data_IF_422851726504
#
_entry.id   IF_422851726504
#
_cell.length_a   1.000
_cell.length_b   1.000
_cell.length_c   1.000
_cell.angle_alpha   90.00
_cell.angle_beta   90.00
_cell.angle_gamma   90.00
#
_symmetry.space_group_name_H-M   'P 1'
#
loop_
_entity.id
_entity.type
_entity.pdbx_description
1 polymer ?
#
# COMPACT_ATOMS: atom_id res chain seq x y z
N UNK A 1 -29.97 -23.41 10.87
CA UNK A 1 -29.15 -23.74 10.25
C UNK A 1 -28.83 -22.23 9.54
N UNK A 2 -29.05 -22.54 8.18
CA UNK A 2 -29.47 -21.25 7.52
C UNK A 2 -29.95 -20.19 8.09
N UNK A 3 -31.46 -20.18 9.28
CA UNK A 3 -31.81 -18.91 9.39
C UNK A 3 -31.18 -18.39 10.35
N UNK A 4 -30.62 -19.06 11.14
CA UNK A 4 -29.18 -18.29 12.82
C UNK A 4 -28.16 -17.31 11.57
N UNK A 5 -27.66 -18.32 10.27
CA UNK A 5 -26.38 -17.37 9.84
C UNK A 5 -27.54 -16.13 8.88
N UNK A 6 -28.77 -16.14 9.05
CA UNK A 6 -29.22 -14.68 8.12
C UNK A 6 -29.55 -13.71 9.54
N UNK A 7 -30.02 -14.41 10.93
CA UNK A 7 -29.99 -13.27 11.57
C UNK A 7 -28.54 -13.22 12.11
N UNK A 8 -27.83 -13.62 12.11
CA UNK A 8 -26.04 -13.20 12.60
C UNK A 8 -25.98 -11.87 11.25
N UNK A 9 -26.25 -12.05 10.12
CA UNK A 9 -25.84 -11.65 9.08
C UNK A 9 -26.48 -9.91 9.17
N UNK A 10 -27.89 -10.10 9.39
CA UNK A 10 -28.53 -9.37 10.15
C UNK A 10 -28.30 -8.59 11.30
N UNK A 11 -28.19 -9.11 12.26
CA UNK A 11 -27.20 -8.09 13.48
C UNK A 11 -26.21 -7.55 13.42
N UNK A 12 -25.25 -8.01 12.16
CA UNK A 12 -24.09 -7.48 11.99
C UNK A 12 -24.14 -6.24 11.24
N UNK A 13 -25.71 -6.03 10.27
CA UNK A 13 -25.72 -5.17 9.38
C UNK A 13 -26.40 -3.69 10.54
N UNK A 14 -27.21 -4.43 11.98
CA UNK A 14 -28.08 -3.05 12.40
C UNK A 14 -26.84 -2.85 13.63
N UNK A 15 -25.60 -3.17 13.49
CA UNK A 15 -24.79 -2.58 14.01
C UNK A 15 -24.15 -1.68 13.65
N UNK A 16 -24.32 -1.09 12.29
CA UNK A 16 -23.34 -0.39 11.42
C UNK A 16 -23.44 1.13 11.88
N UNK A 17 -23.82 1.75 12.65
CA UNK A 17 -24.22 3.14 13.65
C UNK A 17 -22.92 3.90 13.80
N UNK A 18 -21.67 3.63 14.19
CA UNK A 18 -20.69 3.91 14.31
C UNK A 18 -19.30 4.25 13.20
N UNK A 19 -19.81 4.22 11.93
CA UNK A 19 -18.98 3.86 10.72
C UNK A 19 -17.59 4.65 10.66
N UNK A 20 -16.55 5.09 11.04
CA UNK A 20 -15.65 6.08 11.63
C UNK A 20 -14.99 6.00 10.43
N UNK A 21 -14.22 7.90 9.52
CA UNK A 21 -13.52 7.40 8.48
C UNK A 21 -12.79 6.16 7.82
N UNK A 22 -12.81 5.75 6.79
CA UNK A 22 -11.54 4.85 6.14
C UNK A 22 -10.56 5.75 5.77
N UNK A 23 -9.34 5.36 6.07
CA UNK A 23 -8.29 5.71 5.08
C UNK A 23 -7.78 5.20 3.89
N UNK A 24 -6.94 5.66 2.91
CA UNK A 24 -6.38 5.38 1.75
C UNK A 24 -4.76 4.53 2.35
N UNK A 25 -4.37 3.94 1.68
CA UNK A 25 -3.14 3.52 1.91
C UNK A 25 -1.94 4.15 1.59
N UNK A 26 -0.55 3.68 2.02
CA UNK A 26 0.31 4.39 1.45
C UNK A 26 0.78 3.77 0.74
N UNK A 27 1.64 4.12 -0.47
CA UNK A 27 2.92 3.54 -1.44
C UNK A 27 3.56 2.58 -1.01
N UNK A 28 2.99 1.48 -1.17
CA UNK A 28 4.67 0.64 -1.18
C UNK A 28 5.99 0.78 -1.85
N UNK A 29 6.80 0.18 -0.51
CA UNK A 29 8.27 1.05 -0.58
C UNK A 29 8.48 2.49 -0.73
N UNK A 30 7.20 3.29 -0.31
CA UNK A 30 7.69 4.57 -0.66
C UNK A 30 8.18 5.34 1.09
N UNK A 31 9.43 6.47 0.99
CA UNK A 31 9.78 7.38 2.04
C UNK A 31 9.35 7.14 3.25
N UNK A 32 7.72 7.28 3.03
CA UNK A 32 6.99 7.24 4.63
C UNK A 32 7.31 5.71 5.28
N UNK A 33 7.14 4.68 4.07
CA UNK A 33 7.26 3.06 4.89
C UNK A 33 9.02 2.99 5.32
N UNK A 34 9.94 3.76 4.66
CA UNK A 34 11.47 3.64 5.36
C UNK A 34 11.19 4.19 6.97
N UNK A 35 11.20 5.42 6.91
CA UNK A 35 10.59 6.53 8.40
C UNK A 35 9.95 5.37 9.47
N UNK A 36 8.76 4.79 8.78
CA UNK A 36 8.01 3.49 9.87
C UNK A 36 9.20 2.84 10.55
N UNK A 37 9.75 2.17 9.53
CA UNK A 37 10.25 0.71 10.11
C UNK A 37 11.47 1.54 10.73
N UNK A 38 12.03 2.55 10.61
CA UNK A 38 13.21 3.09 11.61
C UNK A 38 12.72 3.73 13.01
N UNK A 39 11.46 4.32 12.94
CA UNK A 39 11.10 4.79 13.85
C UNK A 39 10.53 3.49 15.02
N UNK A 40 9.58 2.43 14.31
CA UNK A 40 9.44 1.22 15.29
C UNK A 40 10.85 0.79 15.48
N UNK A 41 12.01 0.50 14.95
CA UNK A 41 13.51 -0.03 15.79
C UNK A 41 13.81 1.33 16.70
N UNK A 42 13.77 1.93 16.35
CA UNK A 42 14.33 2.94 17.53
C UNK A 42 13.40 3.46 18.68
N UNK A 43 11.88 3.79 18.26
CA UNK A 43 11.24 4.05 19.81
C UNK A 43 10.35 2.52 19.99
N UNK A 44 11.09 1.32 19.85
CA UNK A 44 10.40 0.02 20.23
C UNK A 44 8.91 -0.15 20.57
N UNK A 45 8.18 0.81 20.33
CA UNK A 45 6.27 0.69 20.53
C UNK A 45 5.88 -0.01 20.12
N UNK A 46 4.78 -0.75 21.09
CA UNK A 46 3.49 -1.79 20.05
C UNK A 46 3.14 -1.48 18.93
N UNK A 47 2.67 0.05 19.36
CA UNK A 47 1.90 0.50 18.01
C UNK A 47 2.14 0.31 16.32
N UNK A 48 3.25 0.14 16.44
CA UNK A 48 4.47 -0.18 15.05
C UNK A 48 4.28 -1.45 14.58
N UNK A 49 3.91 -2.16 15.45
CA UNK A 49 4.45 -3.60 15.66
C UNK A 49 3.87 -4.80 14.27
N UNK A 50 2.64 -4.02 13.37
CA UNK A 50 2.15 -4.34 12.78
C UNK A 50 1.93 -4.23 11.34
N UNK A 51 3.36 -3.53 11.16
CA UNK A 51 4.36 -2.86 10.07
C UNK A 51 4.40 -3.87 9.04
N UNK A 52 4.70 -5.02 9.45
CA UNK A 52 4.36 -6.13 8.70
C UNK A 52 3.24 -6.57 7.42
N UNK A 53 2.50 -5.71 7.58
CA UNK A 53 1.21 -5.75 6.46
C UNK A 53 1.06 -4.41 5.80
N UNK A 54 1.27 -4.76 4.59
CA UNK A 54 1.61 -3.82 3.98
C UNK A 54 0.66 -3.74 2.39
N UNK A 55 0.43 -2.33 2.17
CA UNK A 55 0.57 -0.90 2.15
C UNK A 55 -0.39 -0.77 3.71
N UNK A 56 0.15 0.12 4.39
CA UNK A 56 -0.05 0.67 5.45
C UNK A 56 -1.09 1.38 5.57
N UNK A 57 -2.40 1.53 6.40
CA UNK A 57 -3.48 2.65 6.53
C UNK A 57 -2.98 4.33 6.87
N UNK A 58 -3.27 4.67 6.45
CA UNK A 58 -2.63 6.07 6.25
C UNK A 58 -2.95 6.91 7.97
N UNK A 59 -4.40 6.99 7.96
CA UNK A 59 -5.04 7.45 9.03
C UNK A 59 -4.37 6.78 10.51
N UNK A 60 -3.89 5.40 10.84
CA UNK A 60 -3.51 4.64 11.34
C UNK A 60 -2.45 5.06 11.74
N UNK A 61 -1.02 5.53 10.31
CA UNK A 61 0.13 5.85 10.71
C UNK A 61 0.30 6.98 11.15
N UNK A 62 -0.92 8.05 10.77
CA UNK A 62 -0.08 9.46 10.92
C UNK A 62 -1.04 9.50 12.78
N UNK A 63 -1.78 8.64 12.91
CA UNK A 63 -2.56 8.91 14.53
C UNK A 63 -1.23 8.41 15.44
N UNK A 64 -0.52 7.17 15.21
CA UNK A 64 0.75 6.65 15.75
C UNK A 64 1.88 7.96 15.86
N UNK A 65 1.90 8.26 14.28
CA UNK A 65 3.67 8.84 14.51
C UNK A 65 2.83 10.72 15.41
N UNK A 66 1.85 10.97 15.29
CA UNK A 66 1.54 12.20 16.01
C UNK A 66 1.49 11.85 16.93
N UNK A 67 1.46 10.61 17.58
CA UNK A 67 1.51 10.44 19.11
C UNK A 67 3.04 10.74 19.48
N UNK A 68 3.59 10.17 18.46
CA UNK A 68 5.28 10.17 18.49
C UNK A 68 5.55 11.68 18.60
N UNK A 69 5.26 12.38 17.57
CA UNK A 69 5.95 13.99 17.98
C UNK A 69 5.33 14.36 19.05
N UNK A 70 4.24 13.93 19.98
CA UNK A 70 3.96 14.61 21.65
C UNK A 70 4.55 14.23 21.91
N UNK A 71 5.12 12.91 22.05
CA UNK A 71 6.13 12.27 23.48
C UNK A 71 7.41 12.66 23.21
N UNK A 72 7.73 13.33 21.71
CA UNK A 72 9.24 13.76 21.52
C UNK A 72 9.25 15.22 22.59
N UNK A 73 8.38 15.88 22.10
CA UNK A 73 7.90 17.36 22.86
C UNK A 73 8.32 17.03 24.06
N UNK A 74 7.39 16.21 25.01
CA UNK A 74 7.65 16.20 25.95
C UNK A 74 8.86 15.51 26.97
N UNK A 75 9.49 15.09 26.20
CA UNK A 75 11.18 14.20 25.81
C UNK A 75 10.53 12.76 27.17
N UNK A 76 9.74 12.17 26.89
CA UNK A 76 9.34 10.91 27.07
C UNK A 76 10.55 9.99 26.59
N UNK A 77 10.43 8.85 27.55
CA UNK A 77 12.04 8.10 27.47
C UNK A 77 11.63 6.99 26.58
N UNK A 78 10.40 6.69 25.51
CA UNK A 78 10.82 6.25 24.25
C UNK A 78 10.80 6.76 23.27
N UNK A 79 11.28 8.26 22.89
CA UNK A 79 11.64 8.96 21.85
C UNK A 79 13.32 9.41 22.02
N UNK A 80 13.87 8.93 23.39
CA UNK A 80 15.29 9.36 23.83
C UNK A 80 15.81 8.61 22.72
N UNK A 81 16.04 7.40 21.69
CA UNK A 81 16.44 7.33 20.60
C UNK A 81 16.51 8.15 19.45
N UNK A 82 15.44 9.07 19.33
CA UNK A 82 15.08 9.47 18.06
C UNK A 82 15.96 10.84 18.26
N UNK A 83 16.32 11.73 16.70
CA UNK A 83 17.09 12.65 16.27
C UNK A 83 16.17 13.93 15.85
N UNK A 84 17.00 15.18 15.81
CA UNK A 84 16.43 15.97 15.12
C UNK A 84 15.76 15.97 13.60
N UNK A 85 16.69 15.00 13.06
CA UNK A 85 16.16 14.85 11.87
C UNK A 85 15.13 13.70 11.71
N UNK A 86 15.00 12.72 12.48
CA UNK A 86 13.88 12.18 12.62
C UNK A 86 12.72 12.99 13.30
N UNK A 87 12.82 13.73 13.27
CA UNK A 87 11.48 14.60 14.24
C UNK A 87 11.19 15.63 12.70
N UNK A 88 12.33 16.30 11.79
CA UNK A 88 12.03 16.70 10.67
C UNK A 88 11.32 15.59 9.69
N UNK A 89 11.81 14.42 9.54
CA UNK A 89 11.06 13.14 8.95
C UNK A 89 9.60 12.92 9.31
N UNK A 90 9.44 13.01 10.72
CA UNK A 90 7.99 12.61 11.20
C UNK A 90 6.93 13.83 10.91
N UNK A 91 7.81 15.26 10.57
CA UNK A 91 6.60 16.66 10.49
C UNK A 91 6.53 16.48 9.03
N UNK A 92 7.50 16.15 8.27
CA UNK A 92 7.56 15.75 6.34
C UNK A 92 6.08 14.88 6.82
N UNK A 93 6.17 13.49 7.27
CA UNK A 93 5.24 12.36 6.89
C UNK A 93 3.86 13.23 7.57
N UNK A 94 3.77 13.72 8.58
CA UNK A 94 2.43 14.29 8.80
C UNK A 94 2.03 15.53 7.70
N UNK A 95 2.62 16.71 7.43
CA UNK A 95 2.48 17.02 6.56
C UNK A 95 1.84 16.45 5.17
N UNK A 96 2.00 15.65 4.41
CA UNK A 96 2.25 14.71 3.43
C UNK A 96 1.20 14.01 3.97
N UNK A 97 0.38 13.51 4.84
CA UNK A 97 -0.36 13.16 5.10
C UNK A 97 -1.76 14.17 5.53
N UNK A 98 -1.81 15.55 5.70
CA UNK A 98 -2.80 16.28 6.23
C UNK A 98 -4.38 16.32 6.24
N UNK A 99 -4.50 15.43 5.22
CA UNK A 99 -6.08 14.91 5.46
C UNK A 99 -6.33 14.21 6.78
N UNK A 100 -5.47 13.64 7.25
CA UNK A 100 -5.25 13.08 8.76
C UNK A 100 -4.85 13.62 10.15
N UNK A 101 -3.71 14.71 9.93
CA UNK A 101 -3.40 15.56 10.65
C UNK A 101 -3.68 16.46 11.15
N UNK A 102 -3.21 17.31 12.11
CA UNK A 102 -3.60 18.44 12.42
C UNK A 102 -2.79 19.46 11.71
N UNK A 103 -3.59 20.63 11.34
CA UNK A 103 -2.89 21.60 10.49
C UNK A 103 -1.59 22.44 11.92
N UNK A 104 -0.56 22.76 10.44
CA UNK A 104 1.02 23.18 11.59
C UNK A 104 1.04 24.66 10.66
N UNK A 105 1.53 25.29 11.10
CA UNK A 105 1.95 26.76 10.61
C UNK A 105 3.09 26.20 9.55
N UNK A 106 3.82 25.74 9.98
CA UNK A 106 5.06 25.09 8.95
C UNK A 106 4.45 24.11 7.95
N UNK A 107 3.42 23.74 7.30
CA UNK A 107 3.02 23.39 6.25
C UNK A 107 2.71 24.22 5.15
N UNK A 108 2.26 25.35 5.31
CA UNK A 108 2.37 26.67 4.26
C UNK A 108 3.21 26.79 3.49
N UNK A 109 2.95 27.10 2.54
CA UNK A 109 3.79 27.23 1.27
C UNK A 109 4.27 28.62 1.44
N UNK A 110 5.69 29.54 1.96
CA UNK A 110 6.00 30.55 2.26
C UNK A 110 6.42 31.16 0.78
N UNK A 111 7.22 30.24 -0.31
CA UNK A 111 8.11 30.68 -1.08
C UNK A 111 6.80 30.86 -2.56
N UNK A 112 7.39 32.09 -2.85
CA UNK A 112 6.62 32.71 -3.63
C UNK A 112 6.39 31.29 -5.19
N UNK A 113 7.46 31.08 -5.75
CA UNK A 113 6.92 29.65 -6.90
C UNK A 113 6.50 28.98 -6.53
N UNK A 114 6.50 28.69 -4.88
CA UNK A 114 5.84 27.27 -4.74
C UNK A 114 4.02 27.72 -4.20
N UNK A 115 4.16 28.48 -3.64
CA UNK A 115 2.77 29.32 -3.38
C UNK A 115 2.26 29.70 -4.29
N UNK A 116 1.79 29.85 -5.38
CA UNK A 116 1.28 30.14 -6.51
C UNK A 116 0.79 28.07 -6.76
N UNK A 117 1.45 27.05 -6.95
CA UNK A 117 1.59 25.74 -7.39
C UNK A 117 0.98 24.88 -6.43
N UNK A 118 1.55 24.93 -4.99
CA UNK A 118 0.98 24.10 -3.97
C UNK A 118 0.39 24.99 -3.12
N UNK A 119 -1.36 24.35 -2.83
CA UNK A 119 -2.01 24.49 -1.43
C UNK A 119 -0.95 24.38 -0.03
N UNK A 120 -0.34 23.63 0.03
CA UNK A 120 0.87 23.64 1.23
C UNK A 120 2.17 23.13 0.46
N UNK A 121 3.23 22.53 1.61
CA UNK A 121 4.67 22.10 1.18
C UNK A 121 4.93 20.83 0.55
N UNK A 122 3.40 19.81 0.82
CA UNK A 122 3.79 18.51 0.32
C UNK A 122 2.56 18.47 -1.03
N UNK A 123 1.56 19.09 -1.09
CA UNK A 123 -0.01 19.21 -2.11
C UNK A 123 -0.35 20.10 -2.95
N UNK A 124 -0.14 19.55 -4.22
CA UNK A 124 -0.75 20.58 -4.90
C UNK A 124 -1.82 21.00 -5.16
N UNK A 125 -2.63 20.11 -5.02
CA UNK A 125 -4.15 20.12 -5.09
C UNK A 125 -4.55 19.68 -3.29
N UNK A 126 -5.27 20.42 -2.70
CA UNK A 126 -5.45 20.20 -1.45
C UNK A 126 -7.39 20.58 -0.90
N UNK A 127 -8.17 19.94 -1.16
CA UNK A 127 -9.56 20.79 -1.88
C UNK A 127 -10.25 20.00 -0.71
N UNK A 128 -10.75 19.94 0.45
CA UNK A 128 -11.87 20.10 1.95
C UNK A 128 -13.11 20.71 1.98
N UNK A 129 -13.70 19.64 1.77
CA UNK A 129 -15.40 19.92 2.17
C UNK A 129 -15.52 19.21 3.66
N UNK A 130 -17.00 19.33 3.85
CA UNK A 130 -17.42 18.92 5.09
C UNK A 130 -17.69 16.84 5.09
N UNK A 131 -17.75 16.52 4.16
CA UNK A 131 -17.97 15.40 3.54
C UNK A 131 -17.28 15.01 2.31
N UNK A 132 -16.48 15.80 2.03
CA UNK A 132 -15.45 15.31 0.88
C UNK A 132 -13.55 15.89 1.29
N UNK A 133 -13.03 15.39 0.73
CA UNK A 133 -11.57 15.33 0.72
C UNK A 133 -10.77 15.31 -0.45
N UNK A 134 -10.33 15.71 -1.53
CA UNK A 134 -9.45 15.37 -2.32
C UNK A 134 -7.76 15.66 -2.24
N UNK A 135 -7.04 15.02 -2.68
CA UNK A 135 -5.31 15.70 -2.73
C UNK A 135 -5.02 15.11 -3.98
N UNK A 136 -4.35 15.74 -4.45
CA UNK A 136 -3.46 15.27 -5.85
C UNK A 136 -2.06 15.73 -6.08
N UNK A 137 -1.20 15.18 -6.44
CA UNK A 137 -0.02 15.35 -6.45
C UNK A 137 0.87 14.88 -7.88
N UNK A 138 1.28 15.92 -8.51
CA UNK A 138 2.05 15.17 -9.99
C UNK A 138 3.33 13.94 -9.45
N UNK A 139 3.76 13.11 -10.37
CA UNK A 139 4.53 12.42 -9.76
C UNK A 139 5.95 12.58 -10.90
N UNK A 140 7.21 13.28 -10.57
CA UNK A 140 8.24 12.77 -11.77
C UNK A 140 9.20 12.30 -10.98
N UNK A 141 10.48 11.61 -11.65
CA UNK A 141 11.48 10.84 -11.50
C UNK A 141 11.91 10.93 -12.29
N UNK A 142 13.19 11.05 -12.47
CA UNK A 142 14.36 11.53 -13.22
C UNK A 142 15.49 10.98 -12.69
N UNK A 143 16.07 9.90 -13.26
CA UNK A 143 17.22 9.24 -12.74
C UNK A 143 18.24 8.77 -13.96
N UNK A 144 19.92 9.40 -14.18
CA UNK A 144 20.75 9.11 -14.98
C UNK A 144 21.69 8.29 -14.23
N UNK A 145 21.91 7.36 -15.06
CA UNK A 145 23.43 6.33 -14.27
C UNK A 145 24.08 5.92 -15.51
N UNK A 146 25.35 5.67 -15.10
CA UNK A 146 26.51 4.55 -15.92
C UNK A 146 26.72 3.33 -15.44
N UNK A 147 27.04 2.71 -16.61
CA UNK A 147 27.87 1.25 -16.14
C UNK A 147 29.03 0.81 -16.75
N UNK A 148 29.92 0.18 -15.71
CA UNK A 148 31.37 0.16 -16.36
C UNK A 148 31.41 -0.79 -17.32
N UNK A 149 31.93 -0.55 -18.05
CA UNK A 149 32.00 -1.53 -19.60
C UNK A 149 31.31 -1.05 -20.50
N UNK A 150 30.23 -0.78 -20.51
CA UNK A 150 28.66 -0.36 -21.48
C UNK A 150 28.72 0.95 -21.88
N UNK A 151 28.77 1.44 -23.35
CA UNK A 151 28.60 2.42 -23.75
C UNK A 151 27.14 3.46 -23.20
N UNK A 152 26.23 2.30 -23.40
CA UNK A 152 24.89 2.95 -22.85
C UNK A 152 24.36 3.21 -21.31
N UNK A 153 24.31 4.48 -21.33
CA UNK A 153 23.64 4.88 -20.14
C UNK A 153 22.34 4.16 -19.37
N UNK A 154 22.30 3.91 -18.10
CA UNK A 154 21.02 3.62 -17.83
C UNK A 154 20.63 5.33 -17.24
N UNK A 155 18.85 4.49 -17.64
CA UNK A 155 17.80 5.96 -16.90
C UNK A 155 16.78 5.61 -16.66
N UNK A 156 15.89 6.68 -15.68
CA UNK A 156 14.03 6.42 -15.69
C UNK A 156 13.84 7.65 -15.91
N UNK A 157 12.45 7.51 -16.79
CA UNK A 157 12.06 8.60 -16.81
C UNK A 157 10.44 8.15 -16.77
N UNK A 158 9.85 8.72 -14.87
CA UNK A 158 8.82 8.44 -14.73
C UNK A 158 7.89 10.15 -14.04
N UNK A 159 6.72 9.92 -15.17
CA UNK A 159 6.01 11.19 -15.02
C UNK A 159 4.49 10.20 -14.79
N UNK A 160 3.54 11.41 -14.15
CA UNK A 160 2.13 10.72 -13.62
C UNK A 160 1.30 11.67 -12.60
N UNK A 161 0.53 10.57 -12.18
CA UNK A 161 -0.32 11.54 -10.87
C UNK A 161 -0.15 10.54 -10.02
N UNK A 162 -0.34 11.45 -8.99
CA UNK A 162 -1.30 10.32 -7.55
C UNK A 162 -2.76 11.11 -6.95
N UNK A 163 -3.58 10.70 -7.29
CA UNK A 163 -4.67 11.43 -6.39
C UNK A 163 -5.17 10.16 -5.14
N UNK A 164 -5.64 11.13 -3.92
CA UNK A 164 -6.69 10.18 -3.13
C UNK A 164 -7.58 11.21 -2.13
N UNK A 165 -8.32 10.27 -1.75
CA UNK A 165 -9.43 10.95 -1.11
C UNK A 165 -10.24 10.51 -0.13
N UNK A 166 -11.50 11.05 0.11
CA UNK A 166 -12.80 10.68 1.34
C UNK A 166 -13.51 11.16 0.96
N UNK A 167 -14.42 10.44 0.96
CA UNK A 167 -15.85 10.51 0.85
C UNK A 167 -17.17 10.28 1.78
N UNK A 168 -17.85 11.31 2.58
CA UNK A 168 -18.79 11.06 3.74
C UNK A 168 -17.97 10.36 4.60
N UNK A 169 -17.41 10.95 4.98
CA UNK A 169 -15.93 10.59 5.98
C UNK A 169 -15.79 8.47 6.34
N UNK A 170 -16.55 7.91 4.90
CA UNK A 170 -16.69 6.42 5.44
C UNK A 170 -15.60 5.89 4.28
N UNK A 171 -15.89 6.44 3.19
CA UNK A 171 -15.13 5.65 1.66
C UNK A 171 -13.75 6.51 2.02
N UNK A 172 -12.74 5.79 1.42
CA UNK A 172 -11.06 6.12 1.09
C UNK A 172 -11.62 5.44 -0.52
N UNK A 173 -10.52 6.44 -1.44
CA UNK A 173 -10.18 5.91 -2.66
C UNK A 173 -9.01 6.67 -2.82
N UNK A 174 -8.40 6.12 -4.05
CA UNK A 174 -6.82 6.18 -4.44
C UNK A 174 -6.71 6.01 -5.69
N UNK A 175 -5.78 6.58 -6.50
CA UNK A 175 -5.37 6.58 -7.93
C UNK A 175 -4.04 6.61 -8.35
N UNK A 176 -3.21 6.27 -8.28
CA UNK A 176 -2.11 6.26 -9.16
C UNK A 176 -2.00 5.64 -10.15
N UNK A 177 -1.05 6.79 -11.45
CA UNK A 177 -0.68 6.66 -12.47
C UNK A 177 0.60 6.92 -12.99
N UNK A 178 1.46 6.20 -13.44
CA UNK A 178 2.85 6.70 -14.21
C UNK A 178 3.06 6.23 -15.41
N UNK A 179 3.43 6.92 -16.52
CA UNK A 179 3.84 6.63 -17.54
C UNK A 179 5.87 6.01 -17.19
N UNK A 180 6.32 5.60 -17.59
CA UNK A 180 7.65 5.11 -17.03
C UNK A 180 8.52 4.63 -18.77
N UNK A 181 9.08 5.38 -18.83
CA UNK A 181 10.58 5.20 -19.76
C UNK A 181 12.05 4.57 -19.31
N UNK A 182 12.36 3.63 -19.16
CA UNK A 182 13.62 3.25 -18.61
C UNK A 182 14.85 2.29 -19.60
N UNK A 183 15.71 2.31 -18.67
CA UNK A 183 17.18 1.35 -19.44
C UNK A 183 17.20 1.42 -18.27
N UNK A 184 17.59 -0.09 -17.98
CA UNK A 184 17.88 -0.62 -16.86
C UNK A 184 18.94 -1.49 -16.93
N UNK A 185 20.22 -1.96 -16.01
CA UNK A 185 21.44 -2.22 -15.87
C UNK A 185 20.74 -3.71 -16.56
N UNK A 186 21.91 -4.32 -17.08
CA UNK A 186 22.12 -5.51 -17.81
C UNK A 186 21.48 -6.52 -17.37
N UNK A 187 21.71 -7.11 -15.61
CA UNK A 187 20.77 -7.97 -14.85
C UNK A 187 19.16 -7.75 -15.10
N UNK A 188 19.06 -6.54 -14.90
CA UNK A 188 17.08 -6.69 -15.19
C UNK A 188 16.82 -6.79 -16.83
N UNK A 189 17.37 -6.35 -17.97
CA UNK A 189 17.45 -6.81 -19.17
C UNK A 189 17.33 -8.06 -19.42
N UNK A 190 18.25 -8.66 -19.31
CA UNK A 190 18.11 -10.74 -19.23
C UNK A 190 16.86 -10.68 -18.69
N UNK A 191 16.59 -10.52 -17.36
CA UNK A 191 15.27 -10.95 -16.94
C UNK A 191 13.98 -10.48 -18.06
N UNK A 192 14.10 -9.09 -18.28
CA UNK A 192 13.01 -9.03 -19.22
C UNK A 192 13.10 -9.66 -20.15
N UNK A 193 14.00 -10.21 -20.75
CA UNK A 193 14.30 -11.40 -22.14
C UNK A 193 13.69 -12.62 -22.16
N UNK A 194 14.42 -12.66 -20.38
CA UNK A 194 13.90 -14.92 -20.06
C UNK A 194 12.05 -14.07 -20.10
N UNK A 195 11.56 -13.46 -19.33
CA UNK A 195 10.03 -13.15 -18.51
C UNK A 195 8.82 -12.31 -19.38
N UNK A 196 9.73 -11.47 -20.36
CA UNK A 196 8.77 -10.74 -21.40
C UNK A 196 8.18 -9.71 -20.24
N UNK A 197 8.59 -9.25 -19.25
CA UNK A 197 8.28 -8.72 -17.86
C UNK A 197 9.58 -8.24 -16.80
N UNK A 198 9.14 -6.76 -16.51
CA UNK A 198 10.07 -6.41 -15.29
C UNK A 198 9.30 -6.39 -14.41
N UNK A 199 9.95 -6.68 -13.44
CA UNK A 199 10.28 -6.86 -11.59
C UNK A 199 8.78 -5.68 -11.06
N UNK A 200 7.90 -5.60 -10.87
CA UNK A 200 6.87 -5.18 -10.21
C UNK A 200 5.93 -4.46 -11.22
N UNK A 201 6.21 -4.54 -12.86
CA UNK A 201 5.52 -3.81 -13.96
C UNK A 201 4.54 -4.67 -14.19
N UNK A 202 4.87 -6.12 -14.81
CA UNK A 202 4.14 -6.40 -15.49
C UNK A 202 4.60 -6.80 -16.98
N UNK A 203 3.69 -6.34 -17.95
CA UNK A 203 4.12 -6.67 -19.30
C UNK A 203 4.70 -4.79 -19.94
N UNK A 204 5.69 -5.28 -20.79
CA UNK A 204 6.55 -4.06 -21.39
C UNK A 204 6.57 -3.65 -22.95
N UNK A 205 6.92 -2.92 -23.11
CA UNK A 205 6.64 -2.71 -24.43
C UNK A 205 8.09 -2.12 -24.66
N UNK A 206 8.83 -2.59 -26.01
CA UNK A 206 10.50 -2.15 -26.33
C UNK A 206 9.96 -0.28 -26.79
N UNK A 207 11.34 0.12 -26.10
CA UNK A 207 11.51 1.63 -26.38
C UNK A 207 13.09 2.15 -26.45
N UNK A 208 13.42 2.23 -28.04
CA UNK A 208 14.65 3.10 -27.91
C UNK A 208 15.38 1.09 -27.97
N UNK A 209 16.64 1.50 -28.19
CA UNK A 209 17.87 0.38 -27.82
C UNK A 209 17.79 0.03 -26.44
N UNK A 210 17.91 -1.65 -25.94
CA UNK A 210 17.67 -1.41 -24.87
C UNK A 210 16.71 -0.72 -23.70
N UNK A 211 15.78 -0.12 -23.65
CA UNK A 211 14.97 0.63 -23.69
C UNK A 211 13.11 -0.19 -23.30
N UNK A 212 12.52 -0.07 -22.37
CA UNK A 212 11.38 -0.03 -22.46
C UNK A 212 10.49 0.89 -22.02
N UNK A 213 9.23 0.86 -22.29
CA UNK A 213 8.46 1.56 -21.65
C UNK A 213 7.28 0.58 -21.02
N UNK A 214 6.18 1.12 -19.73
CA UNK A 214 5.26 0.65 -19.15
C UNK A 214 4.49 1.99 -18.36
N UNK A 215 3.48 1.71 -18.27
CA UNK A 215 2.61 1.85 -17.73
C UNK A 215 2.30 1.32 -15.95
N UNK A 216 2.48 1.90 -15.06
CA UNK A 216 2.30 1.32 -13.54
C UNK A 216 0.54 2.22 -13.29
N UNK A 217 -0.42 1.50 -13.60
CA UNK A 217 -2.09 1.93 -12.89
C UNK A 217 -2.08 1.36 -11.82
N UNK A 218 -2.35 2.21 -10.58
CA UNK A 218 -3.30 1.49 -9.48
C UNK A 218 -4.24 2.32 -8.83
N UNK A 219 -5.06 1.58 -8.48
CA UNK A 219 -6.38 2.41 -7.69
C UNK A 219 -7.34 1.43 -6.88
N UNK A 220 -8.00 1.87 -6.13
CA UNK A 220 -8.80 1.14 -5.58
C UNK A 220 -9.94 1.81 -4.25
N UNK A 221 -10.71 1.30 -3.62
CA UNK A 221 -11.03 1.52 -2.54
C UNK A 221 -11.50 1.30 -1.16
N UNK A 222 -11.55 1.82 -0.13
CA UNK A 222 -11.67 1.04 0.73
C UNK A 222 -12.20 1.50 1.73
N UNK A 223 -12.88 0.78 2.75
CA UNK A 223 -14.31 1.48 3.43
C UNK A 223 -13.92 0.78 5.30
N UNK A 224 -14.56 1.17 5.99
CA UNK A 224 -14.02 0.77 7.60
C UNK A 224 -16.10 -0.13 7.45
N UNK A 225 -15.60 -1.17 7.85
CA UNK A 225 -17.29 -2.13 7.71
C UNK A 225 -17.69 -2.52 9.32
N UNK A 226 -16.87 -2.48 9.78
CA UNK A 226 -16.94 -2.08 11.42
C UNK A 226 -15.87 -1.59 12.39
N UNK A 227 -15.86 -1.02 13.77
CA UNK A 227 -14.66 -0.86 14.42
C UNK A 227 -13.41 -1.42 14.19
N UNK A 228 -13.48 -2.39 14.49
CA UNK A 228 -12.28 -4.15 14.02
C UNK A 228 -12.04 -4.21 12.50
N UNK A 229 -12.88 -3.94 11.96
CA UNK A 229 -12.86 -4.70 10.32
C UNK A 229 -12.47 -3.91 9.44
N UNK A 230 -12.12 -3.97 8.30
CA UNK A 230 -11.89 -3.22 6.89
C UNK A 230 -11.53 -3.64 5.78
N UNK A 231 -12.19 -3.22 4.94
CA UNK A 231 -12.14 -3.65 3.58
C UNK A 231 -11.30 -2.87 3.04
N UNK A 232 -10.95 -3.33 1.59
CA UNK A 232 -10.08 -2.65 0.19
C UNK A 232 -10.69 -3.50 -1.06
N UNK A 233 -11.36 -2.74 -1.87
CA UNK A 233 -11.11 -3.74 -2.91
C UNK A 233 -10.35 -2.25 -4.06
N UNK A 234 -9.25 -3.42 -4.88
CA UNK A 234 -8.15 -2.54 -5.56
C UNK A 234 -7.62 -2.86 -6.22
N UNK A 235 -7.40 -2.52 -7.54
CA UNK A 235 -6.17 -3.02 -8.61
C UNK A 235 -4.78 -2.34 -8.31
N UNK A 236 -3.93 -3.26 -7.27
CA UNK A 236 -2.43 -2.78 -6.17
C UNK A 236 -1.35 -4.19 -6.13
N UNK A 237 -0.75 -3.64 -5.47
CA UNK A 237 0.02 -5.01 -5.08
C UNK A 237 -0.32 -4.88 -3.77
N UNK A 238 0.14 -6.00 -2.61
CA UNK A 238 0.49 -6.39 -1.45
C UNK A 238 1.39 -6.80 -0.89
N UNK A 239 2.35 -6.87 0.08
CA UNK A 239 3.00 -7.10 0.85
C UNK A 239 3.00 -7.61 2.32
N UNK A 240 3.53 -9.08 2.86
CA UNK A 240 3.48 -9.46 4.23
C UNK A 240 4.95 -9.95 4.41
N UNK A 241 5.66 -9.02 5.09
CA UNK A 241 6.43 -9.15 5.86
C UNK A 241 7.52 -7.97 6.28
N UNK A 242 8.46 -7.74 7.11
CA UNK A 242 9.35 -6.97 7.64
C UNK A 242 10.97 -7.55 6.43
N UNK A 243 10.72 -7.85 5.64
CA UNK A 243 12.29 -7.75 4.55
C UNK A 243 12.13 -6.50 3.62
N UNK A 244 13.17 -6.07 2.98
CA UNK A 244 12.96 -5.72 1.72
C UNK A 244 12.20 -6.63 0.25
N UNK A 245 12.60 -8.02 0.91
CA UNK A 245 11.74 -9.00 -0.34
C UNK A 245 10.83 -9.64 0.90
N UNK A 246 9.90 -10.40 0.08
CA UNK A 246 9.19 -11.00 1.40
C UNK A 246 9.17 -12.63 1.01
N UNK A 247 9.44 -13.81 2.24
CA UNK A 247 9.22 -14.96 1.44
C UNK A 247 7.22 -15.24 1.21
N UNK A 248 6.55 -14.20 2.05
CA UNK A 248 5.27 -14.80 2.37
C UNK A 248 4.74 -14.33 0.84
N UNK A 249 4.45 -12.88 1.10
CA UNK A 249 4.07 -12.07 -0.57
C UNK A 249 4.71 -10.83 -0.38
N UNK A 250 5.22 -10.73 -1.81
CA UNK A 250 5.85 -10.10 -2.05
C UNK A 250 5.60 -8.74 -3.25
N UNK A 251 5.73 -7.18 -3.30
CA UNK A 251 5.47 -6.47 -3.82
C UNK A 251 6.31 -6.59 -5.33
N UNK A 252 6.87 -7.86 -5.84
CA UNK A 252 7.72 -8.29 -7.12
C UNK A 252 6.78 -8.62 -7.79
N UNK A 253 5.77 -8.68 -7.94
CA UNK A 253 4.44 -9.04 -8.69
C UNK A 253 4.32 -7.33 -9.26
N UNK A 254 3.29 -8.17 -10.15
CA UNK A 254 2.51 -7.05 -11.25
C UNK A 254 0.99 -6.63 -10.46
N UNK A 255 0.77 -5.58 -10.66
CA UNK A 255 -0.58 -5.27 -9.82
C UNK A 255 -1.69 -6.35 -10.55
N UNK A 256 -2.77 -6.65 -9.33
CA UNK A 256 -3.46 -7.72 -9.34
C UNK A 256 -4.38 -6.94 -8.82
N UNK A 257 -5.85 -7.50 -9.28
CA UNK A 257 -7.68 -7.02 -8.66
C UNK A 257 -7.30 -7.75 -7.49
N UNK A 258 -7.98 -7.48 -6.43
CA UNK A 258 -8.22 -8.09 -5.05
C UNK A 258 -9.22 -7.42 -3.85
N UNK A 259 -9.66 -8.46 -3.63
CA UNK A 259 -10.06 -7.84 -2.10
C UNK A 259 -9.66 -8.28 -1.00
N UNK A 260 -9.01 -7.18 -0.07
CA UNK A 260 -9.15 -7.44 0.97
C UNK A 260 -9.51 -7.33 2.77
N UNK A 261 -9.76 -8.18 3.78
CA UNK A 261 -9.77 -8.09 4.57
C UNK A 261 -8.80 -8.30 5.24
N UNK A 262 -8.80 -6.57 6.54
CA UNK A 262 -8.30 -6.90 7.88
C UNK A 262 -8.98 -6.69 8.79
N UNK A 263 -8.82 -7.85 10.23
CA UNK A 263 -9.85 -7.98 10.66
C UNK A 263 -8.67 -7.40 12.25
N UNK A 264 -8.94 -6.70 13.43
CA UNK A 264 -8.04 -6.23 14.41
C UNK A 264 -9.09 -6.71 15.55
N UNK A 265 -8.42 -7.71 16.62
CA UNK A 265 -8.93 -7.84 17.83
C UNK A 265 -7.43 -8.42 19.13
N UNK A 266 -8.02 -7.05 19.73
CA UNK A 266 -6.56 -7.22 20.94
C UNK A 266 -5.25 -7.12 20.37
N UNK A 267 -4.64 -8.00 20.75
CA UNK A 267 -3.44 -8.63 20.60
C UNK A 267 -2.99 -9.24 18.74
N UNK A 268 -4.14 -9.42 18.22
CA UNK A 268 -4.22 -9.93 16.94
C UNK A 268 -4.63 -8.75 15.95
N UNK A 269 -3.67 -9.47 15.04
CA UNK A 269 -4.39 -9.03 13.52
C UNK A 269 -4.15 -9.96 12.46
N UNK A 270 -5.37 -9.82 11.93
CA UNK A 270 -5.80 -11.25 10.64
C UNK A 270 -6.29 -10.57 9.34
N UNK A 271 -5.47 -11.17 8.30
CA UNK A 271 -5.80 -10.17 7.22
C UNK A 271 -6.01 -11.57 5.93
N UNK A 272 -6.91 -11.30 5.04
CA UNK A 272 -7.57 -12.21 4.24
C UNK A 272 -7.32 -11.49 2.83
N UNK A 273 -6.60 -11.79 1.79
CA UNK A 273 -6.74 -11.17 0.44
C UNK A 273 -7.22 -12.65 -0.65
N UNK A 274 -7.86 -11.93 -1.38
CA UNK A 274 -8.46 -12.80 -2.30
C UNK A 274 -7.99 -12.20 -4.01
N UNK A 275 -7.34 -12.50 -4.55
CA UNK A 275 -6.87 -11.87 -5.76
C UNK A 275 -6.99 -12.85 -6.80
N UNK A 276 -7.27 -12.16 -8.09
CA UNK A 276 -7.66 -12.45 -9.32
C UNK A 276 -5.87 -12.28 -9.47
N UNK A 277 -5.07 -13.27 -10.40
CA UNK A 277 -3.79 -13.21 -11.56
C UNK A 277 -4.05 -13.59 -12.65
N UNK A 278 -3.26 -12.74 -13.36
CA UNK A 278 -3.26 -12.99 -15.06
C UNK A 278 -2.11 -13.93 -15.50
N UNK A 279 -2.10 -15.02 -16.40
CA UNK A 279 -1.11 -15.28 -16.51
C UNK A 279 -0.40 -14.94 -17.57
N UNK A 280 0.94 -14.90 -17.89
CA UNK A 280 2.08 -14.22 -18.25
C UNK A 280 2.18 -14.58 -20.10
N UNK A 281 1.46 -15.57 -20.28
CA UNK A 281 1.35 -16.75 -21.75
C UNK A 281 0.03 -16.45 -21.74
N UNK A 282 -0.31 -16.33 -22.77
CA UNK A 282 -1.40 -16.46 -24.09
C UNK A 282 -1.50 -17.64 -24.20
N UNK A 283 -2.92 -18.64 -23.67
CA UNK A 283 -3.67 -19.81 -24.26
C UNK A 283 -4.41 -19.94 -25.01
N UNK A 284 -5.14 -21.22 -25.56
CA UNK A 284 -5.90 -21.14 -26.12
C UNK A 284 -6.08 -20.62 -27.83
N UNK A 285 -6.91 -21.03 -28.62
CA UNK A 285 -7.12 -20.50 -29.77
C UNK A 285 -7.58 -18.96 -29.88
N UNK A 286 -8.39 -18.60 -28.56
CA UNK A 286 -8.97 -17.14 -28.54
C UNK A 286 -7.66 -16.14 -28.20
N UNK A 287 -6.30 -16.76 -28.03
CA UNK A 287 -5.54 -15.95 -27.25
C UNK A 287 -5.17 -15.08 -25.95
N UNK A 288 -6.70 -15.65 -25.17
CA UNK A 288 -6.94 -14.95 -24.17
C UNK A 288 -5.70 -14.95 -22.86
N UNK A 289 -5.42 -14.42 -21.91
CA UNK A 289 -4.58 -14.91 -20.82
C UNK A 289 -5.47 -15.33 -19.55
N UNK A 290 -5.31 -16.56 -19.23
CA UNK A 290 -5.52 -17.65 -18.37
C UNK A 290 -5.53 -17.10 -16.88
N UNK A 291 -6.77 -16.79 -16.17
CA UNK A 291 -6.94 -16.51 -15.30
C UNK A 291 -6.51 -17.41 -14.49
N UNK A 292 -5.93 -16.65 -12.94
CA UNK A 292 -5.70 -17.18 -11.99
C UNK A 292 -6.06 -17.17 -10.70
N UNK A 293 -6.64 -17.73 -9.63
CA UNK A 293 -7.19 -17.19 -8.36
C UNK A 293 -5.94 -17.31 -7.28
N UNK A 294 -5.75 -16.33 -6.19
CA UNK A 294 -5.06 -16.62 -5.11
C UNK A 294 -5.56 -16.02 -4.06
N UNK A 295 -5.64 -17.07 -2.80
CA UNK A 295 -5.43 -16.78 -1.45
C UNK A 295 -4.55 -16.54 -0.61
N UNK A 296 -4.14 -15.37 0.17
CA UNK A 296 -3.22 -14.96 1.04
C UNK A 296 -3.88 -15.30 2.71
N UNK A 297 -3.94 -15.80 3.50
CA UNK A 297 -4.27 -15.83 4.69
C UNK A 297 -3.03 -15.21 6.21
N UNK A 298 -3.04 -14.32 6.73
CA UNK A 298 -1.84 -13.72 7.29
C UNK A 298 -2.95 -13.82 9.02
N UNK A 299 -2.21 -14.61 10.10
CA UNK A 299 -2.43 -13.95 11.00
C UNK A 299 -1.48 -13.41 12.12
N UNK A 300 -1.29 -12.63 12.49
CA UNK A 300 -0.30 -11.61 13.50
C UNK A 300 -0.60 -12.01 14.86
N UNK A 301 0.13 -12.27 16.16
CA UNK A 301 -0.26 -11.91 17.29
C UNK A 301 1.56 -11.99 18.16
N UNK A 302 0.77 -10.78 18.91
CA UNK A 302 1.85 -10.09 19.63
C UNK A 302 1.37 -10.33 21.33
N UNK A 303 2.09 -11.08 21.41
CA UNK A 303 1.93 -11.25 22.99
C UNK A 303 2.91 -10.26 23.68
N UNK A 304 4.05 -9.49 23.16
CA UNK A 304 4.94 -8.39 24.06
C UNK A 304 5.59 -7.60 22.82
N UNK A 305 6.01 -6.64 23.46
CA UNK A 305 6.72 -5.53 22.70
C UNK A 305 7.77 -6.02 21.71
N UNK A 306 8.52 -7.00 22.08
CA UNK A 306 9.42 -7.65 21.14
C UNK A 306 9.36 -8.40 20.34
N UNK A 307 7.89 -9.37 20.41
CA UNK A 307 7.95 -10.54 19.98
C UNK A 307 6.36 -10.38 19.32
N UNK A 308 6.34 -10.46 17.81
CA UNK A 308 5.40 -10.70 16.72
C UNK A 308 5.63 -11.79 16.02
N UNK A 309 4.65 -12.93 16.62
CA UNK A 309 3.98 -14.45 15.63
C UNK A 309 3.24 -14.39 14.57
N UNK A 310 3.76 -13.99 13.53
CA UNK A 310 3.38 -15.23 12.26
C UNK A 310 2.64 -16.03 11.81
N UNK A 311 1.13 -16.40 11.45
CA UNK A 311 1.20 -17.85 10.65
C UNK A 311 0.53 -17.10 9.03
N UNK A 312 1.32 -18.02 8.23
CA UNK A 312 0.84 -17.63 6.28
C UNK A 312 0.09 -19.10 5.95
N UNK A 313 -0.92 -18.80 5.12
CA UNK A 313 -1.35 -19.65 4.39
C UNK A 313 -1.52 -19.26 2.88
N UNK A 314 -1.39 -19.32 2.14
CA UNK A 314 -0.94 -19.24 0.24
C UNK A 314 -1.68 -20.86 -0.25
N UNK A 315 -2.97 -19.67 -1.17
CA UNK A 315 -3.15 -21.10 -1.88
C UNK A 315 -3.71 -20.41 -3.35
N UNK A 316 -3.45 -21.52 -4.39
CA UNK A 316 -3.25 -20.55 -5.47
C UNK A 316 -4.37 -21.84 -6.65
N UNK A 317 -5.15 -21.61 -6.85
CA UNK A 317 -5.96 -21.56 -7.67
C UNK A 317 -5.74 -21.81 -9.36
N UNK A 318 -5.05 -22.48 -10.27
CA UNK A 318 -4.76 -22.54 -11.71
C UNK A 318 -5.75 -22.77 -12.29
N UNK A 319 -5.73 -22.26 -13.61
CA UNK A 319 -6.54 -22.74 -14.81
C UNK A 319 -8.29 -23.30 -14.93
N UNK A 320 -8.56 -21.94 -14.03
CA UNK A 320 -10.15 -21.91 -13.86
C UNK A 320 -10.61 -20.91 -14.40
N UNK A 321 -12.01 -21.06 -15.27
CA UNK A 321 -12.33 -19.65 -15.91
C UNK A 321 -13.46 -19.42 -15.48
N UNK A 322 -14.14 -19.64 -13.87
CA UNK A 322 -14.79 -19.63 -13.23
C UNK A 322 -14.09 -18.90 -11.87
N UNK A 323 -14.84 -17.93 -10.89
CA UNK A 323 -14.62 -17.97 -9.35
C UNK A 323 -15.26 -18.73 -8.91
N UNK A 324 -14.47 -19.60 -7.72
CA UNK A 324 -15.74 -20.91 -6.89
C UNK A 324 -15.51 -20.40 -5.48
N UNK A 325 -16.70 -20.13 -5.17
CA UNK A 325 -17.07 -19.92 -3.90
C UNK A 325 -16.05 -20.13 -2.48
N UNK A 326 -15.09 -21.35 -2.43
CA UNK A 326 -14.45 -21.84 -1.38
C UNK A 326 -13.59 -20.86 -1.86
N UNK A 327 -13.28 -20.53 -2.43
CA UNK A 327 -11.87 -19.19 -2.52
C UNK A 327 -11.69 -18.41 -1.48
N UNK A 328 -12.89 -18.20 -1.26
CA UNK A 328 -13.90 -16.56 -0.08
C UNK A 328 -13.70 -17.56 1.17
N UNK A 329 -13.00 -19.02 1.60
CA UNK A 329 -13.31 -19.24 2.65
C UNK A 329 -12.06 -17.97 3.39
N UNK A 330 -12.59 -17.77 4.48
CA UNK A 330 -11.76 -17.08 5.28
C UNK A 330 -10.81 -17.77 6.33
N UNK A 331 -11.02 -18.70 6.63
CA UNK A 331 -10.50 -19.65 7.95
C UNK A 331 -9.00 -20.55 6.97
N UNK A 332 -8.21 -20.24 7.91
CA UNK A 332 -6.60 -20.64 7.77
C UNK A 332 -6.94 -22.46 7.99
N UNK A 333 -6.16 -23.11 6.90
CA UNK A 333 -5.69 -24.74 7.32
C UNK A 333 -7.06 -25.37 6.77
N UNK A 334 -7.86 -24.57 5.73
CA UNK A 334 -8.98 -26.03 5.51
C UNK A 334 -9.25 -26.25 4.49
N UNK A 335 -9.22 -27.42 4.22
CA UNK A 335 -9.06 -27.80 2.72
C UNK A 335 -10.71 -27.53 1.93
N UNK A 336 -10.51 -27.74 0.84
CA UNK A 336 -11.19 -27.28 -0.52
C UNK A 336 -11.81 -28.09 -0.60
#
# INVERSE_FOLDING_TARGET
>A
MKLLQYIFICTLILTANAIQAQSVYLTPGGKEEWLLNRLEIKTRTKQLSFSNFKPLNRKWVVNEVDKLDSLYATKDSTTKGLTELDKYNIQRLLMANSEWSKPKEIYIAEKSLIKGLYVNRANMIDKRNSDFILIANPIFNFQQGSKAGNTQSTFINQRGINVRGIIGNKIGFYFYFTENQERQPTYVQDWRNKFIAVPGAGYIKNFKVGGFDYFDVRGGVSWQVAKFMDMQLAYDRNFIGNGYRSLFLSDFSANNMFIKVNTYFGKFKYQNIFSELVSYRRSGSDRIYPRKYFRASYLSYQPTRWLNIGLFEGVMLGKRDKLSLPLFNPIMYTSF
#
